data_IF_861578497792
#
_entry.id   IF_861578497792
#
_cell.length_a   1.000
_cell.length_b   1.000
_cell.length_c   1.000
_cell.angle_alpha   90.00
_cell.angle_beta   90.00
_cell.angle_gamma   90.00
#
_symmetry.space_group_name_H-M   'P 1'
#
loop_
_entity.id
_entity.type
_entity.pdbx_description
1 polymer ?
#
# COMPACT_ATOMS: atom_id res chain seq x y z
N UNK A 1 2.99 -4.26 -19.09
CA UNK A 1 3.18 -2.55 -18.38
C UNK A 1 3.71 -3.20 -16.64
N UNK A 2 4.73 -2.21 -16.26
CA UNK A 2 5.20 -2.86 -14.51
C UNK A 2 4.38 -1.76 -13.83
N UNK A 3 4.39 -2.00 -12.60
CA UNK A 3 3.90 -1.26 -11.79
C UNK A 3 4.02 0.27 -11.96
N UNK A 4 5.23 0.69 -11.99
CA UNK A 4 5.54 2.39 -12.04
C UNK A 4 4.85 2.89 -13.76
N UNK A 5 4.55 1.86 -14.50
CA UNK A 5 4.12 2.73 -16.06
C UNK A 5 2.47 2.61 -15.80
N UNK A 6 1.84 1.60 -14.90
CA UNK A 6 0.26 1.80 -14.36
C UNK A 6 0.26 3.16 -13.65
N UNK A 7 0.86 3.64 -12.42
CA UNK A 7 0.82 4.36 -11.78
C UNK A 7 1.10 5.79 -12.70
N UNK A 8 2.04 5.37 -13.23
CA UNK A 8 2.12 7.01 -14.44
C UNK A 8 1.14 7.12 -14.88
N UNK A 9 0.38 6.18 -15.88
CA UNK A 9 -0.78 6.04 -16.42
C UNK A 9 -2.14 6.57 -15.70
N UNK A 10 -2.07 6.37 -14.97
CA UNK A 10 -3.60 6.83 -13.67
C UNK A 10 -3.07 8.52 -13.20
N UNK A 11 -1.65 8.47 -12.93
CA UNK A 11 -1.75 10.19 -12.46
C UNK A 11 -1.76 11.09 -13.82
N UNK A 12 -2.01 10.49 -14.51
CA UNK A 12 -2.80 11.25 -16.84
C UNK A 12 -4.45 11.34 -16.05
N UNK A 13 -5.19 10.38 -15.22
CA UNK A 13 -6.37 10.41 -15.90
C UNK A 13 -7.08 11.81 -15.74
N UNK A 14 -7.81 11.87 -16.47
CA UNK A 14 -8.90 13.47 -16.68
C UNK A 14 -9.43 13.62 -15.36
N UNK A 15 -9.95 13.49 -14.03
CA UNK A 15 -10.14 13.26 -12.79
C UNK A 15 -8.97 14.37 -12.39
N UNK A 16 -7.84 13.88 -12.58
CA UNK A 16 -6.18 15.02 -12.00
C UNK A 16 -6.21 16.28 -12.32
N UNK A 17 -6.96 16.31 -13.69
CA UNK A 17 -6.24 17.56 -14.01
C UNK A 17 -6.58 19.48 -13.41
N UNK A 18 -7.65 18.95 -12.49
CA UNK A 18 -8.18 19.78 -11.97
C UNK A 18 -6.87 20.42 -10.85
N UNK A 19 -6.13 19.65 -10.29
CA UNK A 19 -5.67 19.72 -9.24
C UNK A 19 -4.19 20.51 -9.70
N UNK A 20 -3.76 21.29 -9.51
CA UNK A 20 -2.47 22.34 -9.77
C UNK A 20 -1.62 21.96 -7.83
N UNK A 21 -0.03 21.97 -8.97
CA UNK A 21 0.41 22.40 -7.90
C UNK A 21 1.08 23.83 -7.23
N UNK A 22 1.29 23.88 -6.35
CA UNK A 22 1.50 25.59 -5.76
C UNK A 22 2.90 25.53 -5.25
N UNK A 23 3.72 26.59 -5.21
CA UNK A 23 4.60 27.03 -4.56
C UNK A 23 4.99 26.26 -3.23
N UNK A 24 4.00 26.77 -2.21
CA UNK A 24 4.25 26.44 -1.01
C UNK A 24 4.02 24.86 -0.43
N UNK A 25 4.03 24.33 -1.35
CA UNK A 25 3.91 22.39 -1.24
C UNK A 25 4.99 21.74 -2.07
N UNK A 26 5.49 22.60 -2.34
CA UNK A 26 6.97 22.01 -3.60
C UNK A 26 7.68 21.20 -2.60
N UNK A 27 7.92 21.94 -2.04
CA UNK A 27 9.23 21.30 -0.49
C UNK A 27 9.44 20.02 0.30
N UNK A 28 7.48 20.22 0.59
CA UNK A 28 7.10 18.71 1.13
C UNK A 28 7.06 17.63 0.19
N UNK A 29 6.57 18.04 -1.40
CA UNK A 29 6.73 17.19 -2.04
C UNK A 29 8.13 16.44 -2.42
N UNK A 30 8.60 17.16 -2.97
CA UNK A 30 10.42 16.89 -2.74
C UNK A 30 10.61 15.58 -1.56
N UNK A 31 10.14 16.76 -0.31
CA UNK A 31 10.29 15.43 0.11
C UNK A 31 10.03 13.85 0.42
N UNK A 32 8.65 13.92 0.11
CA UNK A 32 7.86 12.36 0.33
C UNK A 32 8.35 11.88 -1.32
N UNK A 33 8.72 12.43 -2.15
CA UNK A 33 9.42 11.87 -3.17
C UNK A 33 10.53 10.99 -3.15
N UNK A 34 11.44 11.67 -2.54
CA UNK A 34 13.03 11.08 -2.53
C UNK A 34 12.96 10.07 -0.92
N UNK A 35 12.09 10.37 0.28
CA UNK A 35 12.46 9.59 1.09
C UNK A 35 10.83 8.40 0.96
N UNK A 36 9.62 8.37 0.50
CA UNK A 36 8.83 8.26 0.23
C UNK A 36 8.17 7.05 -0.38
N UNK A 37 8.41 7.40 -1.54
CA UNK A 37 8.10 7.57 -2.78
C UNK A 37 9.07 5.55 -3.30
N UNK A 38 8.46 4.67 -3.08
CA UNK A 38 9.15 3.46 -3.67
C UNK A 38 9.50 3.33 -5.28
N UNK A 39 8.29 3.35 -5.81
CA UNK A 39 8.24 3.43 -7.58
C UNK A 39 8.50 4.81 -7.73
N UNK A 40 9.24 4.80 -9.29
CA UNK A 40 9.74 6.08 -9.72
C UNK A 40 8.91 6.63 -9.81
N UNK A 41 8.55 8.21 -9.80
CA UNK A 41 7.41 9.52 -10.01
C UNK A 41 8.12 10.00 -11.03
N UNK A 42 7.82 9.87 -12.50
CA UNK A 42 7.47 10.35 -14.09
C UNK A 42 7.18 11.94 -13.48
N UNK A 43 8.11 13.16 -13.90
CA UNK A 43 7.73 14.35 -13.92
C UNK A 43 7.80 14.92 -12.89
N UNK A 44 8.51 14.80 -11.62
CA UNK A 44 8.71 15.45 -10.31
C UNK A 44 7.69 16.11 -9.64
N UNK A 45 7.91 16.70 -9.00
CA UNK A 45 7.16 17.79 -8.08
C UNK A 45 6.33 18.65 -8.18
N UNK A 46 6.97 19.13 -9.55
CA UNK A 46 6.41 20.59 -10.14
C UNK A 46 5.30 20.40 -10.84
N UNK A 47 4.88 19.02 -11.38
CA UNK A 47 4.08 18.72 -12.80
C UNK A 47 2.70 18.18 -11.88
N UNK A 48 1.60 18.61 -12.39
CA UNK A 48 0.51 17.78 -11.50
C UNK A 48 0.64 16.20 -11.44
N UNK A 49 0.91 15.66 -12.83
CA UNK A 49 0.95 14.51 -12.29
C UNK A 49 2.29 13.44 -11.89
N UNK A 50 2.98 14.09 -11.19
CA UNK A 50 3.99 14.04 -10.53
C UNK A 50 3.39 14.02 -8.91
N UNK A 51 2.93 14.96 -8.83
CA UNK A 51 2.16 15.47 -7.27
C UNK A 51 1.31 14.15 -7.38
N UNK A 52 0.51 13.75 -8.24
CA UNK A 52 -0.59 12.59 -8.22
C UNK A 52 0.09 11.44 -8.02
N UNK A 53 1.56 11.10 -8.25
CA UNK A 53 2.01 9.85 -7.91
C UNK A 53 2.62 9.96 -6.58
N UNK A 54 3.18 11.30 -6.55
CA UNK A 54 3.92 11.51 -4.98
C UNK A 54 2.78 10.98 -4.23
N UNK A 55 1.54 11.73 -3.99
CA UNK A 55 0.80 11.51 -2.89
C UNK A 55 0.22 10.31 -2.91
N UNK A 56 -0.35 9.91 -3.90
CA UNK A 56 -0.63 8.41 -3.93
C UNK A 56 0.54 7.42 -3.56
N UNK A 57 1.75 7.32 -3.54
CA UNK A 57 2.68 6.40 -2.71
C UNK A 57 2.78 7.30 -1.52
N UNK A 58 2.24 8.54 -0.83
CA UNK A 58 2.56 8.85 0.40
C UNK A 58 1.30 8.38 0.98
N UNK A 59 0.26 7.89 0.75
CA UNK A 59 -1.06 7.43 0.93
C UNK A 59 -0.92 5.60 1.48
N UNK A 60 -0.41 5.47 0.41
CA UNK A 60 -0.21 3.84 0.45
C UNK A 60 0.40 3.55 1.35
N UNK A 61 1.89 3.95 1.45
CA UNK A 61 2.89 3.61 2.72
C UNK A 61 2.47 4.66 3.99
N UNK A 62 1.22 5.38 4.61
CA UNK A 62 0.62 6.21 5.11
C UNK A 62 1.26 6.98 6.10
N UNK A 63 2.69 8.06 5.34
CA UNK A 63 2.94 8.83 5.53
C UNK A 63 2.27 10.25 5.87
N UNK A 64 3.03 10.42 7.24
CA UNK A 64 2.43 11.55 7.49
C UNK A 64 2.74 13.16 6.29
N UNK A 65 0.87 13.97 5.88
CA UNK A 65 1.44 15.06 5.33
C UNK A 65 1.13 16.24 6.32
N UNK A 66 1.99 17.23 6.34
CA UNK A 66 1.97 18.06 7.24
C UNK A 66 1.02 19.52 6.59
N UNK A 67 0.91 19.26 4.95
CA UNK A 67 0.28 20.93 4.81
C UNK A 67 -1.59 20.28 3.87
N UNK A 68 -2.10 21.42 4.96
CA UNK A 68 -3.01 20.76 4.70
C UNK A 68 -4.43 20.87 3.54
N UNK A 69 -3.92 21.68 2.69
CA UNK A 69 -4.28 21.09 1.42
C UNK A 69 -3.42 19.73 0.46
N UNK A 70 -2.61 19.65 0.83
CA UNK A 70 -1.97 18.22 0.22
C UNK A 70 -2.64 16.95 1.20
N UNK A 71 -3.24 16.65 2.07
CA UNK A 71 -3.59 16.20 3.09
C UNK A 71 -4.91 16.33 1.90
N UNK A 72 -5.99 17.09 2.06
CA UNK A 72 -6.76 17.19 0.67
C UNK A 72 -6.95 16.61 -0.27
N UNK A 73 -6.15 17.02 -0.96
CA UNK A 73 -5.29 16.40 -2.46
C UNK A 73 -5.42 14.53 -2.73
N UNK A 74 -4.60 14.78 -1.30
CA UNK A 74 -4.43 12.99 -1.23
C UNK A 74 -5.15 12.41 -1.22
N UNK A 75 -6.80 12.68 -0.29
CA UNK A 75 -7.53 12.00 -0.03
C UNK A 75 -8.46 12.01 -1.32
N UNK A 76 -8.87 12.90 -2.10
CA UNK A 76 -8.90 13.02 -3.60
C UNK A 76 -8.65 12.24 -4.14
N UNK A 77 -6.92 12.15 -4.60
CA UNK A 77 -6.45 11.34 -5.10
C UNK A 77 -6.35 9.80 -5.26
N UNK A 78 -6.51 9.38 -3.50
CA UNK A 78 -6.39 7.96 -3.22
C UNK A 78 -8.13 7.13 -3.38
N UNK A 79 -8.86 7.99 -3.37
CA UNK A 79 -10.30 7.95 -3.52
C UNK A 79 -10.77 7.81 -5.08
N UNK A 80 -10.15 8.47 -6.23
CA UNK A 80 -10.13 8.07 -7.47
C UNK A 80 -9.26 7.26 -7.99
N UNK A 81 -8.25 7.17 -7.56
CA UNK A 81 -7.12 6.45 -7.81
C UNK A 81 -7.67 5.06 -7.97
N UNK A 82 -8.29 4.24 -6.81
CA UNK A 82 -8.78 3.36 -5.97
C UNK A 82 -10.07 3.07 -6.94
N UNK A 83 -10.79 3.88 -7.67
CA UNK A 83 -12.10 4.05 -8.56
C UNK A 83 -11.58 3.58 -9.68
N UNK A 84 -10.25 4.11 -10.67
CA UNK A 84 -9.97 4.27 -11.56
C UNK A 84 -9.18 2.61 -12.25
N UNK A 85 -8.38 2.34 -10.74
CA UNK A 85 -7.67 1.40 -10.58
C UNK A 85 -8.31 -0.27 -10.93
N UNK A 86 -9.63 -0.14 -9.89
CA UNK A 86 -10.99 -0.75 -10.44
C UNK A 86 -11.38 -1.14 -11.68
N UNK A 87 -11.81 -0.12 -12.26
CA UNK A 87 -12.34 -0.14 -13.51
C UNK A 87 -11.58 -0.28 -14.42
N UNK A 88 -9.73 -0.56 -14.74
CA UNK A 88 -9.36 -0.94 -14.99
C UNK A 88 -8.96 -2.47 -14.81
N UNK A 89 -8.97 -3.01 -14.03
CA UNK A 89 -8.97 -4.33 -12.94
C UNK A 89 -10.57 -4.90 -14.23
N UNK A 90 -11.47 -4.79 -14.12
CA UNK A 90 -12.80 -5.37 -15.10
C UNK A 90 -12.73 -5.25 -16.24
N UNK A 91 -12.46 -4.15 -16.36
CA UNK A 91 -11.75 -4.49 -18.17
C UNK A 91 -10.80 -5.38 -18.39
N UNK A 92 -9.50 -5.22 -17.57
CA UNK A 92 -8.52 -6.37 -18.12
C UNK A 92 -8.72 -7.49 -18.50
N UNK A 93 -9.72 -7.55 -16.91
CA UNK A 93 -10.68 -9.51 -16.89
C UNK A 93 -11.52 -9.90 -17.56
N UNK A 94 -12.14 -9.00 -18.07
CA UNK A 94 -13.33 -9.32 -19.04
C UNK A 94 -12.50 -9.69 -20.49
N UNK A 95 -11.19 -8.84 -20.98
CA UNK A 95 -10.25 -9.56 -22.10
C UNK A 95 -9.47 -10.31 -21.68
N UNK A 96 -9.72 -10.75 -20.53
CA UNK A 96 -8.66 -12.32 -20.44
C UNK A 96 -7.67 -12.18 -20.45
N UNK A 97 -7.05 -10.88 -19.92
CA UNK A 97 -4.78 -10.25 -19.89
C UNK A 97 -4.58 -10.80 -18.75
N UNK A 98 -4.50 -11.92 -18.53
CA UNK A 98 -4.23 -12.51 -17.20
C UNK A 98 -3.07 -12.09 -16.41
N UNK A 99 -1.52 -11.78 -17.02
CA UNK A 99 -0.75 -10.74 -16.52
C UNK A 99 -1.24 -9.39 -16.18
N UNK A 100 -1.96 -8.74 -16.89
CA UNK A 100 -2.19 -7.19 -16.43
C UNK A 100 -3.39 -7.54 -15.31
N UNK A 101 -4.49 -8.07 -15.42
CA UNK A 101 -4.99 -8.71 -14.38
C UNK A 101 -4.29 -8.68 -12.91
N UNK A 102 -3.66 -9.67 -12.74
CA UNK A 102 -3.10 -9.82 -11.55
C UNK A 102 -1.61 -8.74 -11.08
N UNK A 103 -1.50 -7.79 -12.02
CA UNK A 103 -0.60 -6.64 -11.90
C UNK A 103 -2.50 -5.30 -11.07
N UNK A 104 -3.13 -5.38 -11.92
CA UNK A 104 -4.13 -4.49 -11.03
C UNK A 104 -5.11 -4.74 -10.02
N UNK A 105 -5.19 -6.25 -9.78
CA UNK A 105 -5.73 -6.79 -8.93
C UNK A 105 -4.73 -6.44 -8.06
N UNK A 106 -3.34 -6.68 -8.15
CA UNK A 106 -2.71 -6.52 -6.88
C UNK A 106 -2.58 -5.31 -6.20
N UNK A 107 -2.66 -4.15 -7.28
CA UNK A 107 -2.23 -2.56 -7.36
C UNK A 107 -3.91 -2.10 -6.41
N UNK A 108 -4.54 -2.77 -6.92
CA UNK A 108 -6.47 -2.56 -6.22
C UNK A 108 -5.84 -2.30 -4.50
N UNK A 109 -5.37 -3.88 -4.37
CA UNK A 109 -5.32 -3.95 -2.94
C UNK A 109 -4.40 -3.36 -2.40
N UNK A 110 -3.04 -2.87 -2.35
CA UNK A 110 -2.25 -2.25 -2.19
C UNK A 110 -2.74 -0.32 -1.59
N UNK A 111 -3.67 -0.31 -2.39
CA UNK A 111 -4.15 0.96 -2.34
C UNK A 111 -5.54 1.15 -1.39
N UNK A 112 -6.10 -0.03 -1.57
CA UNK A 112 -7.36 -0.80 -0.19
C UNK A 112 -6.88 -0.52 0.90
N UNK A 113 -5.92 -1.34 1.30
CA UNK A 113 -5.29 -2.08 2.36
C UNK A 113 -4.15 -0.36 2.44
N UNK A 114 -3.95 0.07 1.95
CA UNK A 114 -2.36 0.91 2.01
C UNK A 114 -1.56 0.16 2.32
N UNK A 115 -0.75 -0.90 1.81
CA UNK A 115 -0.23 -1.91 2.17
C UNK A 115 0.35 -2.08 1.37
N UNK A 116 2.17 -1.57 0.87
CA UNK A 116 2.52 -2.17 0.03
C UNK A 116 2.85 -3.99 -0.35
N UNK A 117 3.16 -4.87 -1.39
CA UNK A 117 3.11 -5.91 -1.80
C UNK A 117 4.41 -6.70 -1.21
N UNK A 118 5.20 -5.93 -1.34
CA UNK A 118 6.59 -6.36 0.30
C UNK A 118 6.72 -6.17 1.25
N UNK A 119 5.40 -5.73 1.91
CA UNK A 119 5.13 -5.69 3.24
C UNK A 119 4.76 -6.72 3.99
N UNK A 120 4.81 -6.64 5.20
CA UNK A 120 4.22 -8.15 5.98
C UNK A 120 2.47 -8.07 5.62
N UNK A 121 2.11 -9.44 5.57
CA UNK A 121 0.42 -9.25 5.32
C UNK A 121 -0.25 -8.78 7.11
N UNK A 122 0.38 -8.80 8.13
CA UNK A 122 -0.12 -8.74 9.14
C UNK A 122 0.01 -7.28 9.79
N UNK A 123 0.60 -5.98 9.00
CA UNK A 123 0.96 -4.42 8.79
C UNK A 123 -0.43 -4.19 8.55
N UNK A 124 -1.68 -4.59 8.26
CA UNK A 124 -3.17 -4.24 8.20
C UNK A 124 -3.59 -4.59 9.34
N UNK A 125 -3.52 -5.15 10.69
CA UNK A 125 -3.63 -5.28 12.00
C UNK A 125 -2.83 -3.95 12.61
N UNK A 126 -3.84 -3.49 13.45
CA UNK A 126 -3.19 -2.41 13.96
C UNK A 126 -2.87 -2.69 15.55
N UNK A 127 -3.19 -4.04 15.77
CA UNK A 127 -3.14 -4.39 17.47
C UNK A 127 -1.58 -5.11 16.68
N UNK A 128 -0.87 -5.05 16.46
CA UNK A 128 0.46 -5.76 16.40
C UNK A 128 1.79 -4.13 16.34
N UNK A 129 2.61 -4.44 17.53
CA UNK A 129 3.06 -3.35 17.88
C UNK A 129 4.60 -3.44 16.80
N UNK A 130 4.60 -2.25 16.09
CA UNK A 130 6.22 -1.66 15.02
C UNK A 130 7.09 -2.70 15.12
N UNK A 131 7.68 -3.01 16.51
CA UNK A 131 8.55 -3.78 16.83
C UNK A 131 8.82 -5.28 16.49
N UNK A 132 7.17 -6.01 16.48
CA UNK A 132 7.09 -7.35 16.53
C UNK A 132 6.74 -7.17 14.74
N UNK A 133 6.22 -6.34 13.95
CA UNK A 133 6.39 -6.25 12.62
C UNK A 133 7.35 -6.27 11.40
N UNK A 134 8.33 -4.99 12.11
CA UNK A 134 9.85 -5.49 11.90
C UNK A 134 10.90 -6.37 12.02
N UNK A 135 10.71 -6.89 13.02
CA UNK A 135 11.12 -8.22 13.27
C UNK A 135 10.49 -9.30 12.45
N UNK A 136 9.51 -9.25 12.62
CA UNK A 136 8.87 -10.73 10.74
C UNK A 136 9.34 -10.38 9.63
N UNK A 137 9.48 -8.84 8.95
CA UNK A 137 10.38 -8.62 7.96
C UNK A 137 11.55 -9.02 8.00
N UNK A 138 12.68 -8.54 8.95
CA UNK A 138 13.64 -9.03 8.85
C UNK A 138 14.22 -10.11 8.88
N UNK A 139 13.45 -11.20 9.41
CA UNK A 139 13.25 -12.27 8.97
C UNK A 139 12.96 -13.27 8.38
N UNK A 140 11.85 -12.14 7.39
CA UNK A 140 11.24 -13.06 6.35
C UNK A 140 10.20 -13.95 5.96
N UNK A 141 9.62 -13.77 7.56
CA UNK A 141 9.08 -14.47 7.82
C UNK A 141 7.46 -15.01 7.11
N UNK A 142 7.36 -15.53 6.74
CA UNK A 142 5.89 -15.38 5.73
C UNK A 142 5.10 -16.29 6.94
N UNK A 143 3.93 -15.97 6.74
CA UNK A 143 2.46 -16.29 7.20
C UNK A 143 2.38 -18.02 7.40
N UNK A 144 2.66 -18.74 6.67
CA UNK A 144 2.70 -20.36 6.28
C UNK A 144 3.84 -20.23 7.29
N UNK A 145 5.29 -19.99 7.40
CA UNK A 145 5.98 -20.64 8.22
C UNK A 145 5.69 -20.17 9.72
N UNK A 146 4.81 -18.87 9.88
CA UNK A 146 4.71 -18.55 11.16
C UNK A 146 3.34 -19.60 11.85
N UNK A 147 2.44 -20.25 10.99
CA UNK A 147 2.07 -20.88 11.28
C UNK A 147 2.72 -22.36 11.71
N UNK A 148 3.53 -22.65 11.18
CA UNK A 148 4.20 -23.92 11.58
C UNK A 148 5.08 -24.00 12.97
N UNK A 149 5.59 -22.41 13.09
CA UNK A 149 6.52 -22.59 14.36
C UNK A 149 5.70 -23.02 15.60
N UNK A 150 6.71 -23.34 16.19
CA UNK A 150 6.51 -23.93 17.58
C UNK A 150 6.68 -23.07 19.25
N UNK A 151 6.47 -23.48 20.03
CA UNK A 151 6.51 -22.12 20.87
C UNK A 151 7.85 -21.52 21.60
N UNK A 152 8.79 -22.37 21.21
CA UNK A 152 9.98 -21.90 21.64
C UNK A 152 10.68 -20.80 20.37
N UNK A 153 10.16 -21.10 19.31
CA UNK A 153 11.12 -20.58 18.28
C UNK A 153 10.02 -19.12 18.06
N UNK A 154 9.04 -18.88 18.89
CA UNK A 154 8.19 -17.99 18.73
C UNK A 154 8.27 -16.58 19.92
N UNK A 155 9.33 -17.03 21.14
CA UNK A 155 9.92 -16.33 21.99
C UNK A 155 10.61 -15.66 21.04
N UNK A 156 11.07 -15.31 20.22
CA UNK A 156 12.47 -14.63 19.44
C UNK A 156 11.90 -13.03 19.57
N UNK A 157 10.08 -13.34 19.35
CA UNK A 157 9.39 -12.18 19.37
C UNK A 157 9.37 -11.37 20.81
N UNK A 158 9.81 -12.45 21.93
CA UNK A 158 9.61 -11.93 23.04
C UNK A 158 8.58 -11.93 23.77
N UNK A 159 7.92 -11.41 24.85
CA UNK A 159 6.51 -11.74 25.85
C UNK A 159 5.84 -11.44 25.33
N UNK A 160 5.61 -10.61 24.08
CA UNK A 160 4.55 -10.50 23.04
C UNK A 160 4.45 -11.80 22.27
N UNK A 161 5.33 -12.84 22.05
CA UNK A 161 4.83 -13.99 21.54
C UNK A 161 3.29 -14.43 21.41
N UNK A 162 3.31 -14.63 22.58
CA UNK A 162 1.73 -14.94 23.43
C UNK A 162 0.54 -13.95 22.51
N UNK A 163 0.73 -12.90 21.91
CA UNK A 163 0.02 -12.35 21.35
C UNK A 163 -0.35 -12.93 19.89
N UNK A 164 0.95 -13.13 19.30
CA UNK A 164 0.83 -13.57 17.39
C UNK A 164 0.66 -14.75 17.90
N UNK A 165 0.57 -15.67 18.91
CA UNK A 165 0.17 -16.68 19.19
C UNK A 165 -1.41 -16.84 19.39
N UNK A 166 -2.26 -15.69 19.92
CA UNK A 166 -3.32 -16.13 20.17
C UNK A 166 -4.44 -15.60 19.14
N UNK A 167 -3.72 -14.34 18.48
CA UNK A 167 -4.41 -13.75 16.93
C UNK A 167 -3.89 -14.58 15.92
N UNK A 168 -3.12 -15.22 15.96
CA UNK A 168 -2.92 -16.67 14.54
C UNK A 168 -3.39 -18.08 15.31
N UNK A 169 -3.65 -18.14 16.37
CA UNK A 169 -4.79 -19.53 16.61
C UNK A 169 -6.15 -19.46 17.22
N UNK A 170 -6.64 -18.29 17.35
CA UNK A 170 -7.88 -18.56 18.21
C UNK A 170 -9.19 -18.10 17.47
N UNK A 171 -8.83 -16.74 16.91
CA UNK A 171 -9.98 -15.72 16.23
C UNK A 171 -9.62 -15.00 15.13
N UNK A 172 -8.55 -14.47 15.20
CA UNK A 172 -8.00 -13.55 13.88
C UNK A 172 -7.77 -14.28 12.64
N UNK A 173 -6.62 -15.36 12.67
CA UNK A 173 -6.74 -16.50 11.55
C UNK A 173 -7.90 -16.62 10.85
N UNK A 174 -8.79 -17.03 11.26
CA UNK A 174 -9.78 -17.15 10.20
C UNK A 174 -10.74 -16.36 9.57
N UNK A 175 -10.64 -15.26 10.47
CA UNK A 175 -11.11 -13.74 9.99
C UNK A 175 -10.17 -12.84 8.89
N UNK A 176 -8.67 -13.40 9.18
CA UNK A 176 -7.71 -12.33 8.55
C UNK A 176 -7.51 -13.56 7.42
N UNK A 177 -7.25 -14.78 7.05
CA UNK A 177 -7.27 -15.44 5.91
C UNK A 177 -8.78 -15.28 5.40
N UNK A 178 -9.97 -15.04 5.64
CA UNK A 178 -11.34 -14.44 5.04
C UNK A 178 -11.27 -13.32 4.33
N UNK A 179 -10.26 -12.46 5.21
CA UNK A 179 -10.37 -11.10 4.25
C UNK A 179 -8.79 -11.31 3.58
N UNK A 180 -7.66 -12.05 3.61
CA UNK A 180 -7.22 -12.41 2.72
C UNK A 180 -6.90 -13.19 1.51
N UNK A 181 -7.68 -13.94 1.46
CA UNK A 181 -8.03 -14.96 0.54
C UNK A 181 -9.73 -15.08 -0.06
N UNK A 182 -10.77 -14.04 0.41
CA UNK A 182 -11.85 -13.85 -0.44
C UNK A 182 -12.13 -12.95 -1.32
N UNK A 183 -11.77 -13.40 -2.73
CA UNK A 183 -12.49 -13.13 -3.77
C UNK A 183 -12.74 -14.14 -4.47
#
# INVERSE_FOLDING_TARGET
MQQPAILNMVSHAQEFQQLKVRDEELQELDRHMFDDCYLPVSGGSESTEGKVNILLQTYIGKQLVENFSLVSDMSYVAQNAGRIIRALFEIVLRKGWSVMTGRLLTLSKVIEHQLWDFEHPLRQFNELRPEILNKLEQFELSLDRLKEMDSNEIEIFGSDATFVTVTLGGFALRHILKQLFEY
#
